data_IF_717085022615
#
_entry.id   IF_717085022615
#
_cell.length_a   1.000
_cell.length_b   1.000
_cell.length_c   1.000
_cell.angle_alpha   90.00
_cell.angle_beta   90.00
_cell.angle_gamma   90.00
#
_symmetry.space_group_name_H-M   'P 1'
#
loop_
_entity.id
_entity.type
_entity.pdbx_description
1 polymer ?
#
# COMPACT_ATOMS: atom_id res chain seq x y z
N UNK A 1 -7.92 -9.06 22.71
CA UNK A 1 -8.48 -8.86 22.02
C UNK A 1 -7.80 -7.39 21.78
N UNK A 2 -7.06 -6.62 20.70
CA UNK A 2 -6.84 -6.99 19.28
C UNK A 2 -5.61 -6.86 18.43
N UNK A 3 -5.44 -8.11 18.42
CA UNK A 3 -4.04 -8.06 17.37
C UNK A 3 -4.35 -8.08 15.97
N UNK A 4 -5.34 -7.34 15.30
CA UNK A 4 -5.93 -7.09 14.06
C UNK A 4 -6.08 -6.01 13.05
N UNK A 5 -5.56 -5.06 13.38
CA UNK A 5 -5.05 -4.02 13.04
C UNK A 5 -4.39 -3.27 12.27
N UNK A 6 -2.88 -3.48 13.01
CA UNK A 6 -1.60 -2.77 12.63
C UNK A 6 -1.17 -3.31 10.92
N UNK A 7 -1.72 -4.82 10.49
CA UNK A 7 -0.88 -5.23 9.36
C UNK A 7 -1.22 -4.43 8.02
N UNK A 8 -2.83 -3.98 8.13
CA UNK A 8 -3.29 -3.47 6.38
C UNK A 8 -2.67 -2.02 6.28
N UNK A 9 -2.34 -1.17 7.34
CA UNK A 9 -1.83 0.16 7.61
C UNK A 9 -0.55 0.15 6.88
N UNK A 10 0.36 -0.82 7.14
CA UNK A 10 1.62 -1.39 6.82
C UNK A 10 1.84 -1.43 5.34
N UNK A 11 0.82 -2.70 5.12
CA UNK A 11 0.91 -3.36 3.93
C UNK A 11 0.37 -2.30 3.08
N UNK A 12 -0.11 -1.48 3.08
CA UNK A 12 -1.02 -0.36 2.18
C UNK A 12 0.09 0.54 2.17
N UNK A 13 0.95 0.84 2.99
CA UNK A 13 2.57 1.38 3.31
C UNK A 13 2.95 1.49 2.16
N UNK A 14 3.78 0.15 1.74
CA UNK A 14 4.38 -0.24 0.90
C UNK A 14 4.37 -0.30 -0.46
N UNK A 15 2.90 -0.48 -0.93
CA UNK A 15 2.10 -0.68 -1.77
C UNK A 15 1.94 1.08 -2.39
N UNK A 16 2.03 1.78 -1.28
CA UNK A 16 1.42 3.35 -1.48
C UNK A 16 3.18 3.79 -1.68
N UNK A 17 3.90 3.24 -1.45
CA UNK A 17 5.91 3.95 -1.44
C UNK A 17 6.27 3.20 -2.81
N UNK A 18 5.49 1.83 -3.36
CA UNK A 18 6.06 1.55 -4.48
C UNK A 18 5.55 2.13 -5.77
N UNK A 19 4.18 2.43 -5.63
CA UNK A 19 3.22 3.61 -6.52
C UNK A 19 3.73 4.69 -6.49
N UNK A 20 4.14 5.68 -5.53
CA UNK A 20 4.69 6.69 -4.96
C UNK A 20 6.10 6.99 -4.59
N UNK A 21 6.81 5.63 -5.82
CA UNK A 21 8.26 5.86 -5.53
C UNK A 21 8.73 7.43 -6.35
N UNK A 22 9.78 8.13 -5.98
CA UNK A 22 9.94 9.06 -5.60
C UNK A 22 9.36 10.63 -5.06
N UNK A 23 8.42 9.95 -4.30
CA UNK A 23 7.38 11.32 -4.02
C UNK A 23 7.09 11.78 -2.84
N UNK A 24 8.37 13.14 -3.08
CA UNK A 24 8.44 13.82 -1.83
C UNK A 24 7.62 14.86 -1.44
N UNK A 25 6.06 14.56 -1.53
CA UNK A 25 4.75 15.06 -1.02
C UNK A 25 3.95 15.15 0.41
N UNK A 26 3.93 15.62 0.93
CA UNK A 26 3.47 15.64 2.44
C UNK A 26 2.94 14.88 3.23
N UNK A 27 3.40 14.40 4.14
CA UNK A 27 2.22 12.68 4.61
C UNK A 27 0.93 12.94 4.86
N UNK A 28 0.09 14.06 4.29
CA UNK A 28 -1.37 13.94 4.32
C UNK A 28 -1.90 13.84 2.84
N UNK A 29 -1.21 13.73 2.17
CA UNK A 29 -1.27 13.46 0.75
C UNK A 29 -1.05 12.04 0.51
N UNK A 30 0.29 11.47 0.93
CA UNK A 30 0.34 10.00 0.91
C UNK A 30 -0.76 9.36 1.72
N UNK A 31 -1.59 9.46 2.55
CA UNK A 31 -2.28 9.14 3.72
C UNK A 31 -3.62 9.45 2.81
N UNK A 32 -3.95 10.71 2.07
CA UNK A 32 -5.43 10.07 0.92
C UNK A 32 -5.40 9.37 -0.13
N UNK A 33 -4.37 9.23 -0.60
CA UNK A 33 -3.80 7.97 -1.85
C UNK A 33 -3.78 7.08 -0.85
N UNK A 34 -3.13 6.50 0.10
CA UNK A 34 -3.78 5.51 0.53
C UNK A 34 -5.22 4.73 1.14
N UNK A 35 -5.61 5.82 1.32
CA UNK A 35 -7.74 5.50 1.79
C UNK A 35 -7.57 5.10 0.43
N UNK A 36 -7.78 6.23 -0.71
CA UNK A 36 -8.44 5.70 -1.83
C UNK A 36 -8.04 4.19 -2.45
N UNK A 37 -6.67 3.84 -2.38
CA UNK A 37 -6.46 2.63 -2.45
C UNK A 37 -6.69 1.95 -2.12
N UNK A 38 -7.12 2.06 -0.75
CA UNK A 38 -7.89 0.85 0.22
C UNK A 38 -9.34 1.11 -0.15
N UNK A 39 -10.18 1.98 -0.53
CA UNK A 39 -11.48 1.82 -1.32
C UNK A 39 -11.23 0.97 -2.35
N UNK A 40 -10.04 1.13 -3.51
CA UNK A 40 -10.07 0.76 -4.72
C UNK A 40 -9.97 -0.79 -4.25
N UNK A 41 -9.51 -1.65 -3.26
CA UNK A 41 -8.32 -2.77 -3.25
C UNK A 41 -10.11 -3.46 -2.07
N UNK A 42 -10.59 -3.04 -1.73
CA UNK A 42 -12.16 -3.38 -0.96
C UNK A 42 -12.86 -3.67 -2.26
N UNK A 43 -12.98 -2.63 -3.96
CA UNK A 43 -13.49 -3.32 -4.47
C UNK A 43 -13.25 -3.93 -5.53
N UNK A 44 -11.95 -4.44 -5.71
CA UNK A 44 -11.22 -5.46 -6.72
C UNK A 44 -10.35 -6.08 -5.99
N UNK A 45 -10.03 -7.00 -5.08
CA UNK A 45 -9.42 -7.77 -4.45
C UNK A 45 -8.80 -8.27 -5.30
N UNK A 46 -8.33 -8.91 -5.97
CA UNK A 46 -7.89 -9.45 -7.08
C UNK A 46 -6.39 -9.11 -7.35
N UNK A 47 -6.94 -7.83 -8.13
CA UNK A 47 -6.01 -6.96 -8.83
C UNK A 47 -5.37 -6.23 -7.81
N UNK A 48 -5.51 -6.13 -6.45
CA UNK A 48 -4.71 -5.44 -5.43
C UNK A 48 -3.96 -7.11 -5.07
N UNK A 49 -4.25 -8.07 -4.49
CA UNK A 49 -2.94 -9.14 -4.53
C UNK A 49 -1.80 -8.93 -5.28
N UNK A 50 -2.26 -8.92 -6.73
CA UNK A 50 -1.18 -8.94 -7.51
C UNK A 50 -0.50 -7.88 -7.93
N UNK A 51 -1.00 -6.97 -7.19
CA UNK A 51 -0.05 -5.45 -7.06
C UNK A 51 0.34 -5.44 -5.75
N UNK A 52 0.31 -5.80 -4.94
CA UNK A 52 1.01 -6.13 -3.25
C UNK A 52 2.26 -7.12 -3.85
N UNK A 53 1.59 -8.46 -4.77
CA UNK A 53 2.75 -9.20 -4.83
C UNK A 53 4.12 -8.38 -5.93
N UNK A 54 3.79 -7.75 -6.41
CA UNK A 54 4.74 -7.35 -7.51
C UNK A 54 5.67 -5.95 -6.42
N UNK A 55 4.71 -5.32 -5.71
CA UNK A 55 5.17 -4.64 -5.14
C UNK A 55 6.30 -5.03 -3.91
N UNK A 56 5.71 -6.18 -3.18
CA UNK A 56 6.82 -7.11 -2.39
C UNK A 56 8.28 -7.73 -3.20
N UNK A 57 7.45 -8.27 -3.79
CA UNK A 57 9.03 -8.91 -4.95
C UNK A 57 9.91 -7.24 -5.01
N UNK A 58 9.59 -6.19 -5.95
CA UNK A 58 10.47 -5.19 -5.72
C UNK A 58 11.06 -4.56 -4.80
N UNK A 59 10.25 -4.77 -3.50
CA UNK A 59 10.47 -3.77 -2.28
C UNK A 59 12.07 -5.04 -1.67
N UNK A 60 11.62 -6.37 -1.73
CA UNK A 60 12.79 -7.50 -1.55
C UNK A 60 14.04 -7.40 -2.77
N UNK A 61 13.84 -6.82 -3.60
CA UNK A 61 14.78 -6.98 -4.55
C UNK A 61 15.40 -5.16 -4.26
N UNK A 62 14.83 -4.60 -3.91
CA UNK A 62 15.64 -3.18 -3.63
C UNK A 62 16.13 -3.17 -1.85
N UNK A 63 16.25 -3.75 -1.29
CA UNK A 63 16.48 -4.02 0.31
C UNK A 63 18.21 -4.41 0.20
#
# INVERSE_FOLDING_TARGET
MAERGEKPEEEVGVVVDCILVDYRGDPESRARVARAILAWAAEHPDEWDELRARCQRRHEVLA
#
